data_IF_096515754631
#
_entry.id   IF_096515754631
#
_cell.length_a   1.000
_cell.length_b   1.000
_cell.length_c   1.000
_cell.angle_alpha   90.00
_cell.angle_beta   90.00
_cell.angle_gamma   90.00
#
_symmetry.space_group_name_H-M   'P 1'
#
loop_
_entity.id
_entity.type
_entity.pdbx_description
1 polymer ?
#
# COMPACT_ATOMS: atom_id res chain seq x y z
N UNK A 1 -31.40 -5.72 -10.65
CA UNK A 1 -30.23 -5.37 -10.96
C UNK A 1 -29.92 -4.86 -9.30
N UNK A 2 -30.14 -3.82 -8.93
CA UNK A 2 -30.21 -3.07 -8.00
C UNK A 2 -29.92 -3.80 -6.66
N UNK A 3 -31.23 -4.75 -6.36
CA UNK A 3 -31.27 -5.90 -5.55
C UNK A 3 -30.14 -6.85 -5.00
N UNK A 4 -29.52 -7.39 -6.70
CA UNK A 4 -28.72 -8.29 -6.63
C UNK A 4 -27.52 -7.42 -6.41
N UNK A 5 -27.02 -6.08 -6.47
CA UNK A 5 -25.92 -5.65 -6.30
C UNK A 5 -25.75 -5.32 -4.51
N UNK A 6 -26.87 -4.67 -3.78
CA UNK A 6 -26.90 -5.17 -2.43
C UNK A 6 -26.83 -6.49 -2.21
N UNK A 7 -26.95 -7.03 -2.52
CA UNK A 7 -26.00 -8.71 -1.92
C UNK A 7 -24.87 -8.94 -1.96
N UNK A 8 -24.18 -8.13 -2.77
CA UNK A 8 -22.87 -8.14 -3.36
C UNK A 8 -21.54 -6.99 -2.52
N UNK A 9 -22.71 -5.99 -1.84
CA UNK A 9 -22.05 -5.40 -0.83
C UNK A 9 -22.10 -5.86 0.67
N UNK A 10 -21.17 -5.16 1.60
CA UNK A 10 -20.57 -5.63 2.54
C UNK A 10 -19.65 -6.98 2.71
N UNK A 11 -19.58 -8.05 3.35
CA UNK A 11 -18.28 -8.50 3.65
C UNK A 11 -18.92 -9.67 2.37
N UNK A 12 -18.20 -10.40 1.53
CA UNK A 12 -18.62 -11.09 0.49
C UNK A 12 -17.96 -12.37 -0.05
N UNK A 13 -17.72 -13.48 -0.07
CA UNK A 13 -17.31 -14.18 -0.96
C UNK A 13 -16.31 -14.15 -2.52
N UNK A 14 -15.04 -13.94 -2.47
CA UNK A 14 -14.62 -13.28 -3.92
C UNK A 14 -13.24 -14.19 -3.99
N UNK A 15 -13.34 -15.33 -5.00
CA UNK A 15 -12.45 -16.42 -5.82
C UNK A 15 -11.84 -15.92 -6.54
N UNK A 16 -10.34 -15.86 -6.91
CA UNK A 16 -10.18 -15.67 -8.03
C UNK A 16 -10.32 -16.14 -9.35
N UNK A 17 -10.58 -15.46 -10.33
CA UNK A 17 -10.73 -16.54 -11.74
C UNK A 17 -9.61 -17.30 -11.78
N UNK A 18 -10.29 -18.55 -12.58
CA UNK A 18 -9.03 -19.49 -12.80
C UNK A 18 -8.00 -19.44 -13.66
N UNK A 19 -8.09 -18.30 -14.80
CA UNK A 19 -7.10 -17.87 -15.31
C UNK A 19 -6.37 -16.40 -14.41
N UNK A 20 -5.34 -16.58 -13.23
CA UNK A 20 -5.18 -15.89 -12.58
C UNK A 20 -3.52 -16.33 -11.98
N UNK A 21 -2.84 -15.80 -11.76
CA UNK A 21 -1.57 -16.07 -11.30
C UNK A 21 -1.84 -16.20 -10.20
N UNK A 22 -2.57 -16.15 -9.45
CA UNK A 22 -2.31 -16.38 -7.71
C UNK A 22 -3.40 -17.93 -7.35
N UNK A 23 -3.09 -18.32 -6.42
CA UNK A 23 -3.83 -20.15 -6.42
C UNK A 23 -5.62 -19.64 -5.93
N UNK A 24 -6.58 -20.35 -6.91
CA UNK A 24 -7.08 -19.94 -6.63
C UNK A 24 -8.05 -20.63 -4.98
N UNK A 25 -8.54 -19.64 -4.15
CA UNK A 25 -8.92 -20.53 -2.97
C UNK A 25 -9.70 -19.17 -2.33
N UNK A 26 -10.98 -19.49 -1.98
CA UNK A 26 -11.96 -19.04 -1.59
C UNK A 26 -11.85 -17.65 -0.68
N UNK A 27 -12.19 -16.63 -0.54
CA UNK A 27 -11.46 -15.21 0.11
C UNK A 27 -12.48 -13.97 0.21
N UNK A 28 -12.67 -14.00 2.11
CA UNK A 28 -13.86 -12.93 2.38
C UNK A 28 -13.22 -11.44 1.71
N UNK A 29 -14.07 -10.68 0.92
CA UNK A 29 -13.72 -9.16 0.67
C UNK A 29 -14.78 -8.47 1.42
N UNK A 30 -14.14 -7.08 1.58
CA UNK A 30 -15.37 -5.83 1.94
C UNK A 30 -15.43 -5.29 0.66
N UNK A 31 -17.16 -4.67 0.16
CA UNK A 31 -16.84 -4.72 -0.50
C UNK A 31 -17.71 -2.88 -0.06
N UNK A 32 -17.74 -1.83 0.45
CA UNK A 32 -18.11 -0.77 0.47
C UNK A 32 -19.31 -0.39 -0.16
N UNK A 33 -19.27 -0.13 -1.13
CA UNK A 33 -20.13 0.22 -2.38
C UNK A 33 -20.40 -0.35 -3.65
N UNK A 34 -21.52 -0.62 -4.50
CA UNK A 34 -21.53 -1.29 -5.12
C UNK A 34 -23.21 -0.45 -5.75
N UNK A 35 -22.39 0.43 -6.92
CA UNK A 35 -23.84 1.73 -7.73
C UNK A 35 -23.79 1.45 -9.04
N UNK A 36 -25.03 1.61 -9.80
CA UNK A 36 -25.25 1.85 -10.89
C UNK A 36 -24.72 3.05 -10.96
N UNK A 37 -24.01 3.75 -11.90
CA UNK A 37 -23.98 4.97 -12.51
C UNK A 37 -24.69 5.17 -13.89
N UNK A 38 -24.64 4.14 -14.70
CA UNK A 38 -25.24 4.77 -15.70
C UNK A 38 -26.08 3.02 -16.40
N UNK A 39 -26.86 3.17 -17.21
CA UNK A 39 -27.37 1.80 -18.09
C UNK A 39 -27.84 1.96 -19.63
N UNK A 40 -27.18 1.45 -20.28
CA UNK A 40 -27.62 1.86 -22.00
C UNK A 40 -27.44 0.60 -22.87
N UNK A 41 -28.28 -0.07 -23.52
CA UNK A 41 -27.84 -0.97 -24.62
C UNK A 41 -27.52 -1.82 -23.95
N UNK A 42 -28.00 -2.84 -23.11
CA UNK A 42 -27.56 -3.98 -22.47
C UNK A 42 -25.87 -3.64 -21.16
N UNK A 43 -25.21 -2.54 -21.31
CA UNK A 43 -23.94 -2.20 -20.78
C UNK A 43 -24.08 -1.29 -19.51
N UNK A 44 -23.99 -1.70 -18.49
CA UNK A 44 -24.15 -1.61 -17.34
C UNK A 44 -22.99 -0.79 -16.75
N UNK A 45 -22.57 0.88 -16.37
CA UNK A 45 -21.51 1.27 -15.68
C UNK A 45 -22.19 1.09 -14.36
N UNK A 46 -20.32 0.70 -13.53
CA UNK A 46 -20.93 0.24 -11.99
C UNK A 46 -19.67 1.07 -11.65
N UNK A 47 -19.92 1.52 -10.39
CA UNK A 47 -18.77 2.06 -9.49
C UNK A 47 -18.68 0.83 -8.78
N UNK A 48 -17.48 0.29 -8.13
CA UNK A 48 -17.36 -0.09 -6.87
C UNK A 48 -16.06 0.36 -5.80
N UNK A 49 -16.45 0.21 -4.78
CA UNK A 49 -15.50 0.44 -3.50
C UNK A 49 -15.24 -0.18 -2.97
N UNK A 50 -14.24 -0.88 -2.74
CA UNK A 50 -13.71 -2.38 -2.52
C UNK A 50 -11.99 -2.29 -2.12
N UNK A 51 -12.09 -3.73 -0.89
CA UNK A 51 -10.80 -3.72 -0.38
C UNK A 51 -10.08 -4.32 -1.65
N UNK A 52 -8.45 -4.17 -1.07
CA UNK A 52 -7.61 -4.48 -2.21
C UNK A 52 -7.35 -6.32 -2.34
N UNK A 53 -7.38 -6.52 -3.55
CA UNK A 53 -7.42 -8.14 -3.78
C UNK A 53 -8.50 -8.61 -4.19
N UNK A 54 -9.70 -7.53 -4.56
CA UNK A 54 -10.96 -7.77 -4.80
C UNK A 54 -10.97 -7.94 -6.34
N UNK A 55 -11.42 -9.64 -6.94
CA UNK A 55 -12.11 -9.45 -8.49
C UNK A 55 -12.67 -9.56 -8.54
N UNK A 56 -12.83 -8.03 -9.39
CA UNK A 56 -14.47 -7.57 -9.80
C UNK A 56 -14.86 -7.99 -11.25
N UNK A 57 -14.15 -9.37 -12.09
CA UNK A 57 -14.38 -10.26 -12.39
C UNK A 57 -15.51 -11.03 -12.23
N UNK A 58 -15.06 -11.61 -10.91
CA UNK A 58 -16.09 -12.50 -10.09
C UNK A 58 -17.18 -11.48 -9.62
N UNK A 59 -17.22 -10.64 -9.68
CA UNK A 59 -17.83 -10.43 -9.07
C UNK A 59 -19.20 -9.60 -10.01
N UNK A 60 -18.60 -9.29 -11.50
CA UNK A 60 -19.36 -9.20 -12.86
C UNK A 60 -20.13 -10.68 -12.83
N UNK A 61 -19.46 -12.08 -12.72
CA UNK A 61 -20.15 -13.31 -12.55
C UNK A 61 -21.00 -13.26 -11.82
N UNK A 62 -20.60 -12.93 -10.50
CA UNK A 62 -21.65 -13.64 -9.53
C UNK A 62 -22.62 -12.17 -9.77
N UNK A 63 -22.60 -11.20 -9.93
CA UNK A 63 -23.91 -10.78 -10.64
C UNK A 63 -24.65 -11.21 -11.07
N UNK A 64 -23.94 -11.93 -12.55
CA UNK A 64 -24.97 -12.40 -13.28
C UNK A 64 -25.45 -13.76 -13.08
N UNK A 65 -24.95 -14.66 -11.78
CA UNK A 65 -25.38 -15.46 -11.29
C UNK A 65 -26.91 -15.01 -10.04
N UNK A 66 -27.11 -13.79 -9.65
CA UNK A 66 -27.86 -13.68 -8.17
C UNK A 66 -28.98 -12.78 -10.08
N UNK A 67 -29.01 -12.66 -10.96
CA UNK A 67 -29.67 -12.40 -12.26
C UNK A 67 -30.34 -13.14 -13.25
N UNK A 68 -30.07 -14.55 -12.96
CA UNK A 68 -30.06 -15.41 -14.02
C UNK A 68 -29.37 -15.31 -15.05
N UNK A 69 -28.83 -14.58 -15.39
CA UNK A 69 -27.88 -13.71 -16.56
C UNK A 69 -26.68 -14.24 -17.30
N UNK A 70 -26.34 -13.99 -18.13
CA UNK A 70 -25.20 -14.30 -18.62
C UNK A 70 -24.61 -12.44 -18.36
N UNK A 71 -23.46 -12.33 -17.56
CA UNK A 71 -22.68 -11.37 -17.31
C UNK A 71 -21.18 -11.17 -17.51
N UNK A 72 -20.48 -10.44 -18.64
CA UNK A 72 -19.07 -9.98 -18.79
C UNK A 72 -18.96 -8.86 -18.30
N UNK A 73 -17.91 -9.24 -18.20
CA UNK A 73 -16.56 -7.42 -17.63
C UNK A 73 -16.47 -6.81 -19.15
N UNK A 74 -16.50 -6.05 -19.55
CA UNK A 74 -16.15 -5.48 -20.82
C UNK A 74 -14.71 -4.53 -20.90
N UNK A 75 -14.79 -3.79 -19.62
CA UNK A 75 -13.88 -3.15 -19.48
C UNK A 75 -13.72 -2.78 -17.98
N UNK A 76 -12.71 -2.75 -17.26
CA UNK A 76 -12.29 -2.02 -16.02
C UNK A 76 -11.11 -1.11 -16.04
N UNK A 77 -11.71 0.14 -15.09
CA UNK A 77 -10.81 1.43 -14.85
C UNK A 77 -11.05 1.55 -13.45
N UNK A 78 -9.43 1.70 -13.01
CA UNK A 78 -9.40 1.97 -11.64
C UNK A 78 -8.93 3.56 -11.67
N UNK A 79 -10.08 4.54 -11.17
CA UNK A 79 -9.64 5.58 -10.83
C UNK A 79 -8.96 5.89 -9.54
N UNK A 80 -8.96 5.44 -8.47
CA UNK A 80 -8.13 5.54 -7.31
C UNK A 80 -7.46 3.93 -6.73
N UNK A 81 -6.01 4.14 -6.38
CA UNK A 81 -5.93 2.99 -5.24
C UNK A 81 -5.04 3.58 -4.06
N UNK A 82 -5.28 3.06 -3.23
CA UNK A 82 -5.21 3.80 -2.31
C UNK A 82 -5.49 5.52 -1.92
N UNK A 83 -4.35 6.02 -1.87
CA UNK A 83 -4.27 7.60 -1.53
C UNK A 83 -4.05 7.89 -3.38
N UNK A 84 -3.38 7.33 -4.33
CA UNK A 84 -3.36 7.90 -5.36
C UNK A 84 -5.12 7.85 -6.28
N UNK A 85 -4.97 8.85 -6.78
CA UNK A 85 -6.07 8.72 -7.70
C UNK A 85 -5.40 9.54 -9.85
N UNK A 86 -6.31 9.26 -10.54
CA UNK A 86 -6.05 9.34 -11.73
C UNK A 86 -5.28 10.95 -11.77
N UNK A 87 -5.46 11.99 -11.34
CA UNK A 87 -5.32 13.47 -11.39
C UNK A 87 -4.01 13.53 -11.03
N UNK A 88 -3.38 12.59 -10.81
CA UNK A 88 -1.74 12.12 -9.88
C UNK A 88 -0.82 11.19 -10.95
N UNK A 89 -1.49 10.80 -12.23
CA UNK A 89 -0.82 9.84 -12.68
C UNK A 89 -0.61 10.48 -14.04
N UNK A 90 0.51 10.44 -14.78
CA UNK A 90 1.24 10.30 -15.88
C UNK A 90 1.15 9.39 -17.12
N UNK A 91 1.37 9.76 -18.19
CA UNK A 91 1.07 9.02 -19.06
C UNK A 91 2.58 8.34 -19.41
N UNK A 92 3.18 6.98 -20.40
CA UNK A 92 4.15 7.06 -20.87
C UNK A 92 5.07 7.76 -21.09
N UNK A 93 4.40 8.14 -22.02
CA UNK A 93 5.30 9.61 -23.17
C UNK A 93 5.77 10.20 -21.67
N UNK A 94 5.10 10.73 -21.28
CA UNK A 94 5.22 12.11 -19.96
C UNK A 94 6.22 11.91 -19.79
N UNK A 95 6.79 10.51 -19.00
CA UNK A 95 7.71 9.73 -18.59
C UNK A 95 9.12 9.84 -19.11
N UNK A 96 8.55 9.09 -20.36
CA UNK A 96 10.13 8.90 -20.94
C UNK A 96 10.36 10.61 -21.43
N UNK A 97 9.81 11.49 -21.69
CA UNK A 97 10.07 12.82 -21.91
C UNK A 97 11.52 13.14 -20.84
N UNK A 98 10.35 13.07 -19.64
CA UNK A 98 11.60 14.00 -18.19
C UNK A 98 12.42 12.64 -18.07
N UNK A 99 12.61 11.27 -18.55
CA UNK A 99 13.87 11.00 -18.19
C UNK A 99 14.99 11.46 -19.41
N UNK A 100 14.34 11.96 -21.01
CA UNK A 100 15.10 12.20 -21.80
C UNK A 100 15.41 13.61 -21.41
N UNK A 101 15.12 14.21 -20.85
CA UNK A 101 15.45 15.62 -20.64
C UNK A 101 16.43 15.65 -19.77
N UNK A 102 15.99 14.68 -18.32
CA UNK A 102 17.05 14.16 -17.03
C UNK A 102 18.90 13.58 -18.01
N UNK A 103 18.54 12.70 -18.83
CA UNK A 103 19.87 12.37 -18.84
C UNK A 103 20.35 13.02 -20.48
N UNK A 104 19.96 13.47 -20.78
CA UNK A 104 20.61 14.39 -22.06
C UNK A 104 20.79 15.91 -21.67
N UNK A 105 20.09 16.95 -20.84
CA UNK A 105 20.49 18.02 -20.44
C UNK A 105 20.86 17.87 -18.79
N UNK A 106 20.30 17.03 -17.81
CA UNK A 106 20.62 17.15 -16.56
C UNK A 106 19.74 18.08 -15.85
N UNK A 107 18.55 18.26 -16.70
CA UNK A 107 18.03 18.81 -16.17
C UNK A 107 16.46 17.62 -15.31
N UNK A 108 16.64 17.64 -14.40
CA UNK A 108 15.67 16.96 -13.35
C UNK A 108 14.37 17.52 -13.01
N UNK A 109 14.34 18.62 -13.26
CA UNK A 109 12.47 19.47 -12.80
C UNK A 109 11.38 17.99 -13.53
N UNK A 110 11.46 18.04 -14.21
CA UNK A 110 10.64 17.09 -15.12
C UNK A 110 10.16 15.90 -14.35
N UNK A 111 11.44 15.18 -13.84
CA UNK A 111 11.60 13.99 -13.71
C UNK A 111 10.77 13.91 -12.31
N UNK A 112 11.46 14.92 -11.32
CA UNK A 112 10.89 15.31 -9.95
C UNK A 112 9.29 15.33 -9.69
N UNK A 113 9.22 15.72 -10.58
CA UNK A 113 7.47 16.25 -10.59
C UNK A 113 6.75 14.69 -10.91
N UNK A 114 7.38 13.83 -11.42
CA UNK A 114 6.60 12.47 -12.05
C UNK A 114 7.01 11.39 -11.12
N UNK A 115 8.35 11.62 -10.50
CA UNK A 115 8.77 10.32 -10.02
C UNK A 115 8.29 10.79 -8.13
N UNK A 116 7.72 10.25 -7.54
CA UNK A 116 7.81 10.60 -6.07
C UNK A 116 8.41 9.90 -4.94
N UNK A 117 9.16 10.39 -4.05
CA UNK A 117 9.61 9.40 -3.13
C UNK A 117 8.66 8.11 -2.60
N UNK A 118 9.34 7.03 -2.05
CA UNK A 118 8.52 6.40 -1.32
C UNK A 118 8.17 6.55 -0.03
N UNK A 119 8.69 7.59 0.68
CA UNK A 119 7.94 8.25 1.70
C UNK A 119 6.59 8.63 1.25
N UNK A 120 6.25 8.93 0.54
CA UNK A 120 4.75 9.28 0.30
C UNK A 120 3.88 8.43 -0.11
N UNK A 121 4.41 7.29 -0.40
CA UNK A 121 3.58 6.00 -0.59
C UNK A 121 3.42 5.54 1.04
N UNK A 122 4.03 5.62 2.12
CA UNK A 122 4.15 5.33 3.24
C UNK A 122 3.52 6.28 4.32
N UNK A 123 3.57 7.36 3.77
CA UNK A 123 2.69 8.61 4.58
C UNK A 123 1.57 8.08 5.53
N UNK A 124 0.62 7.12 5.29
CA UNK A 124 -0.27 6.68 5.33
C UNK A 124 0.04 5.70 7.19
N UNK A 125 1.07 4.64 7.01
CA UNK A 125 1.46 4.05 8.32
C UNK A 125 2.02 5.01 9.42
N UNK A 126 1.64 4.39 10.52
CA UNK A 126 2.17 5.22 11.86
C UNK A 126 4.07 4.99 11.75
N UNK A 127 4.63 6.03 12.06
CA UNK A 127 5.83 6.19 12.30
C UNK A 127 6.19 6.12 13.76
N UNK A 128 7.79 5.71 13.75
CA UNK A 128 8.85 5.52 14.47
C UNK A 128 10.05 6.21 13.79
N UNK A 129 10.30 7.67 15.04
CA UNK A 129 11.85 7.82 14.42
C UNK A 129 12.94 7.35 15.27
N UNK A 130 13.85 6.78 13.97
CA UNK A 130 15.36 6.20 14.59
C UNK A 130 15.80 7.29 14.38
N UNK A 131 16.92 6.68 15.22
CA UNK A 131 18.11 7.00 15.05
C UNK A 131 19.41 6.79 14.32
N UNK A 132 20.51 7.34 13.90
CA UNK A 132 21.46 7.06 12.34
C UNK A 132 21.90 5.99 12.82
N UNK A 133 22.85 5.78 14.15
CA UNK A 133 22.98 4.06 14.19
C UNK A 133 22.09 2.80 14.30
N UNK A 134 20.98 3.23 14.60
CA UNK A 134 19.54 2.49 14.55
C UNK A 134 19.26 1.96 13.16
N UNK A 135 19.37 3.28 12.12
CA UNK A 135 19.16 3.29 11.10
C UNK A 135 19.85 2.40 10.19
N UNK A 136 20.91 2.76 10.73
CA UNK A 136 22.80 1.75 9.85
C UNK A 136 22.03 0.11 9.95
N UNK A 137 21.73 -0.55 11.64
CA UNK A 137 21.48 -1.48 12.01
C UNK A 137 20.39 -2.50 11.58
N UNK A 138 18.92 -1.60 11.14
CA UNK A 138 18.06 -1.92 10.69
C UNK A 138 18.13 -1.86 8.80
N UNK A 139 18.70 -0.80 8.18
CA UNK A 139 19.21 -1.36 6.56
C UNK A 139 20.02 -2.31 6.53
N UNK A 140 20.53 -3.37 7.64
CA UNK A 140 20.99 -4.51 7.50
C UNK A 140 20.11 -5.83 7.84
N UNK A 141 18.82 -5.79 8.16
CA UNK A 141 17.64 -6.65 9.04
C UNK A 141 17.75 -6.65 10.31
N UNK A 142 18.40 -5.34 11.13
CA UNK A 142 18.41 -6.31 12.67
C UNK A 142 17.28 -5.56 13.26
N UNK A 143 16.36 -5.98 13.96
CA UNK A 143 15.79 -5.60 14.86
C UNK A 143 16.12 -4.21 15.27
N UNK A 144 14.68 -3.49 15.80
CA UNK A 144 14.87 -1.92 16.01
C UNK A 144 14.93 -2.43 17.92
N UNK A 145 15.77 -1.79 18.49
CA UNK A 145 15.88 -2.00 20.08
C UNK A 145 15.74 -0.75 20.93
N UNK A 146 15.41 -0.20 21.68
CA UNK A 146 14.50 0.69 22.68
C UNK A 146 15.67 2.07 22.54
N UNK A 147 16.70 1.74 22.67
CA UNK A 147 18.00 2.88 22.50
C UNK A 147 17.97 3.83 21.36
N UNK A 148 17.56 3.07 20.17
CA UNK A 148 17.34 3.46 18.89
C UNK A 148 15.95 4.38 18.81
N UNK A 149 15.41 4.30 19.61
CA UNK A 149 14.33 5.17 18.94
C UNK A 149 14.15 6.37 20.09
N UNK A 150 13.70 7.33 18.36
CA UNK A 150 13.79 9.04 18.82
C UNK A 150 12.54 9.06 19.72
N UNK A 151 11.37 9.06 18.54
CA UNK A 151 9.97 8.74 18.98
C UNK A 151 8.94 7.99 17.79
N UNK A 152 7.98 7.60 18.63
CA UNK A 152 6.65 7.08 18.12
C UNK A 152 5.52 8.28 17.72
N UNK A 153 4.40 7.09 17.56
CA UNK A 153 3.72 7.77 16.97
C UNK A 153 2.52 7.30 18.37
N UNK A 154 1.39 7.44 18.79
CA UNK A 154 0.73 6.96 19.75
C UNK A 154 -0.70 6.22 19.37
N UNK A 155 -0.78 4.99 20.34
CA UNK A 155 -2.06 4.62 20.14
C UNK A 155 -1.80 3.13 19.54
N UNK A 156 -0.79 2.47 19.28
CA UNK A 156 -0.23 1.84 18.39
C UNK A 156 -0.16 0.61 19.50
N UNK A 157 -0.66 -0.41 19.08
CA UNK A 157 -0.43 -2.13 19.93
C UNK A 157 0.63 -2.80 19.33
N UNK A 158 0.87 -3.73 19.93
CA UNK A 158 1.94 -5.33 19.75
C UNK A 158 1.63 -6.05 18.58
N UNK A 159 2.31 -5.90 16.95
CA UNK A 159 1.71 -6.81 15.82
C UNK A 159 0.90 -5.45 14.55
N UNK A 160 1.40 -4.41 15.36
CA UNK A 160 0.93 -3.19 14.40
C UNK A 160 1.72 -2.49 13.82
N UNK A 161 1.56 -2.29 12.33
CA UNK A 161 2.23 -2.50 11.15
C UNK A 161 2.52 -0.98 11.16
N UNK A 162 4.20 -0.28 10.86
CA UNK A 162 4.87 0.78 11.10
C UNK A 162 5.78 1.19 10.23
N UNK A 163 5.98 2.64 9.88
CA UNK A 163 7.29 2.75 9.13
C UNK A 163 8.41 3.42 9.90
N UNK A 164 9.58 2.91 9.86
CA UNK A 164 10.49 3.51 10.25
C UNK A 164 11.33 4.36 9.97
N UNK A 165 11.51 5.16 10.51
CA UNK A 165 12.30 6.67 9.58
C UNK A 165 13.27 7.24 10.10
N UNK A 166 13.79 7.90 9.60
CA UNK A 166 15.18 8.73 10.34
C UNK A 166 14.85 9.87 10.68
N UNK A 167 15.57 10.69 11.26
CA UNK A 167 15.04 12.43 11.99
C UNK A 167 15.03 13.08 10.84
N UNK A 168 15.87 12.74 9.53
CA UNK A 168 15.96 13.55 8.15
C UNK A 168 14.30 13.14 7.62
N UNK A 169 13.61 12.32 7.91
CA UNK A 169 12.14 11.39 7.49
C UNK A 169 12.37 10.79 6.42
N UNK A 170 13.68 10.30 6.06
CA UNK A 170 14.41 9.15 5.40
C UNK A 170 13.35 7.73 5.64
N UNK A 171 12.96 7.34 4.61
CA UNK A 171 12.16 5.33 4.96
C UNK A 171 13.00 4.48 5.14
N UNK A 172 13.48 3.98 6.19
CA UNK A 172 14.44 3.02 6.07
C UNK A 172 13.71 1.29 6.59
N UNK A 173 12.91 1.53 7.21
CA UNK A 173 12.22 0.07 6.84
C UNK A 173 10.58 0.13 7.00
N UNK A 174 9.96 -0.90 7.19
CA UNK A 174 8.59 -1.28 7.42
C UNK A 174 8.62 -2.43 8.47
N UNK A 175 8.03 -2.20 9.53
CA UNK A 175 8.15 -3.17 10.80
C UNK A 175 7.01 -3.23 11.21
N UNK A 176 6.99 -4.62 12.17
CA UNK A 176 6.40 -4.65 13.35
C UNK A 176 6.04 -4.42 14.45
N UNK A 177 5.36 -3.84 15.15
CA UNK A 177 5.78 -3.33 16.32
C UNK A 177 6.14 -4.95 17.89
N UNK A 178 7.13 -5.10 18.25
CA UNK A 178 6.76 -6.38 19.33
C UNK A 178 6.61 -5.89 20.85
N UNK A 179 6.04 -4.44 20.90
CA UNK A 179 5.73 -4.18 22.20
C UNK A 179 4.74 -2.90 21.90
N UNK A 180 3.86 -2.93 22.39
CA UNK A 180 2.66 -1.25 22.60
C UNK A 180 3.11 0.34 22.63
N UNK A 181 3.01 1.26 21.67
CA UNK A 181 3.59 2.79 21.88
C UNK A 181 3.81 3.09 23.49
N UNK A 182 2.34 2.48 24.35
CA UNK A 182 2.50 3.01 25.57
C UNK A 182 3.39 2.33 26.51
N UNK A 183 4.42 1.15 26.22
CA UNK A 183 5.03 0.42 27.34
C UNK A 183 6.31 1.02 26.45
N UNK A 184 6.51 1.32 25.12
CA UNK A 184 7.96 1.34 24.65
C UNK A 184 8.63 2.56 25.34
N UNK A 185 7.85 3.79 25.61
CA UNK A 185 8.44 4.70 26.58
C UNK A 185 9.40 4.26 27.84
N UNK A 186 8.13 3.46 28.53
CA UNK A 186 9.06 3.14 29.86
C UNK A 186 10.02 1.93 30.01
N UNK A 187 10.17 1.36 28.73
CA UNK A 187 11.58 0.18 28.51
C UNK A 187 12.90 1.12 28.44
N UNK A 188 13.49 0.79 29.06
CA UNK A 188 15.42 0.76 29.06
C UNK A 188 16.36 0.48 28.03
N UNK A 189 15.88 -1.27 27.55
CA UNK A 189 16.39 -2.00 26.89
C UNK A 189 15.30 -3.04 25.76
N UNK A 190 15.67 -3.69 24.85
CA UNK A 190 14.80 -4.92 24.24
C UNK A 190 14.35 -4.31 23.18
N UNK A 191 14.06 -5.17 22.47
CA UNK A 191 13.53 -5.38 21.37
C UNK A 191 11.89 -3.99 21.18
N UNK A 192 12.00 -3.42 20.49
CA UNK A 192 10.50 -2.31 20.07
C UNK A 192 9.56 -2.91 18.58
N UNK A 193 10.21 -3.13 17.51
CA UNK A 193 10.16 -3.54 16.44
C UNK A 193 10.71 -4.75 15.29
N UNK A 194 10.57 -5.34 14.71
CA UNK A 194 11.15 -6.39 13.83
C UNK A 194 10.74 -5.64 12.50
N UNK A 195 11.90 -5.68 11.59
CA UNK A 195 11.25 -5.11 10.12
C UNK A 195 11.29 -6.40 9.17
N UNK A 196 10.16 -6.02 8.40
CA UNK A 196 9.78 -7.16 7.78
C UNK A 196 10.06 -6.72 6.00
N UNK A 197 9.80 -5.82 6.03
CA UNK A 197 10.63 -4.91 4.51
C UNK A 197 11.98 -4.03 4.96
N UNK A 198 12.98 -4.01 4.68
CA UNK A 198 13.75 -2.88 4.41
C UNK A 198 13.93 -2.59 3.36
N UNK A 199 13.78 -0.90 3.04
CA UNK A 199 13.57 -0.21 2.39
C UNK A 199 14.98 0.70 1.70
N UNK A 200 15.83 0.85 2.92
CA UNK A 200 17.03 1.78 3.02
C UNK A 200 18.03 0.90 2.51
N UNK A 201 18.83 1.41 1.15
CA UNK A 201 19.96 0.95 1.33
C UNK A 201 21.00 0.86 2.23
N UNK A 202 21.63 -0.60 2.48
CA UNK A 202 22.94 -0.87 3.07
C UNK A 202 23.81 0.10 3.22
N UNK A 203 24.94 0.48 4.01
CA UNK A 203 25.78 1.31 4.21
C UNK A 203 25.24 2.70 4.55
N UNK A 204 24.00 3.13 3.85
CA UNK A 204 23.61 4.51 3.40
C UNK A 204 24.05 5.65 5.03
N UNK A 205 24.15 5.34 6.13
CA UNK A 205 24.32 5.80 7.26
C UNK A 205 25.62 4.62 8.08
N UNK A 206 26.42 5.36 8.43
CA UNK A 206 27.94 5.19 9.20
C UNK A 206 27.55 3.81 9.67
N UNK A 207 27.84 2.92 10.22
CA UNK A 207 28.00 1.59 11.00
C UNK A 207 28.15 2.59 12.57
N UNK A 208 28.06 2.45 13.61
CA UNK A 208 28.39 2.83 14.91
C UNK A 208 28.87 1.85 15.86
N UNK A 209 29.09 0.58 15.23
CA UNK A 209 29.32 -0.42 15.75
C UNK A 209 30.73 -0.75 15.15
N UNK A 210 31.79 -0.71 15.92
CA UNK A 210 33.13 -1.14 15.26
C UNK A 210 33.00 -3.06 15.53
N UNK A 211 33.61 -3.38 14.47
CA UNK A 211 33.79 -5.19 14.56
C UNK A 211 34.70 -5.45 15.53
#
# INVERSE_FOLDING_TARGET
VESAMKNLTGKVYNVPPEISAVRVQVRTRKISTFKILDYKENLLLTEIHCEAGTYVRTMARDLGLLLDINVELKELRRPKSGRFDLLQSVTMQQLADAIWLWKNTNDQRAILKIVHPVEELLSELPKIVVKDGAAAALSHGAPLLRPGVVSIDEGLNSGDEVVLVTIKGEAVAIANLSQSSKVIPTMTQGEVAKPNCVIMKEDTYPRSWKK
#
